data_IF_550025383975
#
_entry.id   IF_550025383975
#
_cell.length_a   1.000
_cell.length_b   1.000
_cell.length_c   1.000
_cell.angle_alpha   90.00
_cell.angle_beta   90.00
_cell.angle_gamma   90.00
#
_symmetry.space_group_name_H-M   'P 1'
#
loop_
_entity.id
_entity.type
_entity.pdbx_description
1 polymer ?
#
# COMPACT_ATOMS: atom_id res chain seq x y z
N UNK A 1 13.66 19.16 -27.56
CA UNK A 1 14.87 18.16 -27.55
C UNK A 1 14.00 17.13 -26.45
N UNK A 2 14.14 15.98 -27.38
CA UNK A 2 13.78 14.98 -26.09
C UNK A 2 14.86 15.19 -25.05
N UNK A 3 14.41 14.93 -23.60
CA UNK A 3 15.33 14.55 -22.78
C UNK A 3 15.96 13.00 -22.79
N UNK A 4 17.00 12.83 -22.97
CA UNK A 4 17.41 11.45 -22.90
C UNK A 4 16.92 11.28 -21.47
N UNK A 5 16.01 10.20 -21.20
CA UNK A 5 15.69 9.79 -20.39
C UNK A 5 17.44 8.62 -19.69
N UNK A 6 18.06 9.06 -19.13
CA UNK A 6 18.92 8.66 -17.76
C UNK A 6 18.17 7.40 -17.16
N UNK A 7 18.45 6.18 -17.72
CA UNK A 7 18.01 5.23 -17.02
C UNK A 7 18.39 5.36 -15.64
N UNK A 8 18.21 5.92 -14.46
CA UNK A 8 18.84 5.73 -12.92
C UNK A 8 19.15 4.14 -12.52
N UNK A 9 20.31 4.00 -12.17
CA UNK A 9 21.06 2.85 -11.35
C UNK A 9 20.17 2.53 -9.97
N UNK A 10 19.02 1.91 -10.25
CA UNK A 10 18.26 1.66 -9.07
C UNK A 10 19.12 0.60 -8.03
N UNK A 11 19.73 0.70 -6.98
CA UNK A 11 20.28 -0.36 -5.95
C UNK A 11 19.19 -0.35 -4.60
N UNK A 12 18.30 0.46 -4.27
CA UNK A 12 17.78 0.15 -3.29
C UNK A 12 16.56 0.76 -3.33
N UNK A 13 15.29 0.41 -3.59
CA UNK A 13 13.86 0.79 -4.08
C UNK A 13 13.28 0.16 -2.56
N UNK A 14 12.64 0.80 -1.97
CA UNK A 14 11.54 0.86 -0.69
C UNK A 14 10.08 1.00 -1.45
N UNK A 15 9.45 -0.51 -0.90
CA UNK A 15 7.85 -0.81 -2.46
C UNK A 15 6.68 -0.56 -0.87
N UNK A 16 7.10 0.10 0.10
CA UNK A 16 6.48 0.72 1.34
C UNK A 16 6.66 1.65 1.91
N UNK A 17 6.17 2.91 1.73
CA UNK A 17 6.48 4.06 2.40
C UNK A 17 5.41 5.06 2.91
N UNK A 18 5.15 6.02 3.55
CA UNK A 18 4.22 6.65 4.03
C UNK A 18 4.36 8.39 4.07
N UNK A 19 2.75 8.92 3.40
CA UNK A 19 3.12 10.67 3.88
C UNK A 19 1.92 10.47 4.71
N UNK A 20 2.55 11.74 5.82
CA UNK A 20 1.41 12.75 6.23
C UNK A 20 0.78 13.47 5.60
N UNK A 21 0.02 13.61 4.93
CA UNK A 21 -0.50 14.65 4.35
C UNK A 21 -0.65 16.10 5.27
N UNK A 22 -0.24 16.80 4.36
CA UNK A 22 0.28 18.39 4.64
C UNK A 22 -0.81 18.98 4.51
N UNK A 23 -1.72 20.12 5.47
CA UNK A 23 -2.57 20.69 5.79
C UNK A 23 -3.37 21.23 4.79
N UNK A 24 -2.62 21.59 3.94
CA UNK A 24 -2.85 22.75 2.40
C UNK A 24 -3.70 21.28 1.13
N UNK A 25 -3.50 20.40 1.50
CA UNK A 25 -3.71 19.19 -0.04
C UNK A 25 -4.96 19.67 -0.28
N UNK A 26 -6.12 19.47 0.62
CA UNK A 26 -7.53 19.89 0.08
C UNK A 26 -8.10 21.12 0.16
N UNK A 27 -7.48 22.01 0.93
CA UNK A 27 -7.65 23.25 0.97
C UNK A 27 -7.73 24.61 -0.25
N UNK A 28 -6.85 23.74 -0.69
CA UNK A 28 -5.90 24.91 -1.61
C UNK A 28 -6.65 24.07 -3.28
N UNK A 29 -7.13 22.51 -3.06
CA UNK A 29 -7.44 21.95 -4.49
C UNK A 29 -8.64 22.29 -4.42
N UNK A 30 -9.80 21.78 -3.42
CA UNK A 30 -11.68 21.55 -3.65
C UNK A 30 -12.22 23.04 -4.16
N UNK A 31 -13.31 22.01 -5.02
CA UNK A 31 -13.88 23.85 -5.36
C UNK A 31 -14.70 24.56 -4.20
N UNK A 32 -14.87 25.80 -4.55
CA UNK A 32 -14.89 27.03 -3.49
C UNK A 32 -16.28 26.12 -2.59
N UNK A 33 -17.48 25.58 -3.23
CA UNK A 33 -18.91 25.28 -2.42
C UNK A 33 -18.00 23.80 -1.33
N UNK A 34 -17.39 23.03 -1.63
CA UNK A 34 -16.63 22.12 -0.71
C UNK A 34 -15.54 22.14 -0.13
N UNK A 35 -15.04 23.10 -0.02
CA UNK A 35 -13.97 23.52 0.30
C UNK A 35 -14.30 23.45 2.65
N UNK A 36 -15.42 24.42 2.55
CA UNK A 36 -15.39 24.25 3.98
C UNK A 36 -15.33 23.19 4.57
N UNK A 37 -16.43 21.91 3.83
CA UNK A 37 -16.69 20.54 4.27
C UNK A 37 -15.56 19.57 4.06
N UNK A 38 -14.55 20.02 3.27
CA UNK A 38 -13.33 19.37 2.86
C UNK A 38 -12.73 19.45 3.63
N UNK A 39 -11.43 18.08 3.64
CA UNK A 39 -10.67 17.65 5.03
C UNK A 39 -9.49 19.00 5.14
N UNK A 40 -9.53 19.06 6.93
CA UNK A 40 -8.90 20.61 7.30
C UNK A 40 -8.31 19.97 8.59
N UNK A 41 -7.27 20.89 8.86
CA UNK A 41 -6.62 20.54 9.94
C UNK A 41 -7.18 21.50 10.89
N UNK A 42 -7.82 21.28 12.28
CA UNK A 42 -7.89 21.86 13.53
C UNK A 42 -6.98 21.27 14.76
N UNK A 43 -6.11 22.19 14.65
CA UNK A 43 -5.37 22.21 15.63
C UNK A 43 -6.02 21.85 17.46
N UNK A 44 -5.79 21.02 18.51
CA UNK A 44 -6.41 20.79 19.61
C UNK A 44 -5.20 21.41 20.52
N UNK A 45 -5.37 21.40 22.27
CA UNK A 45 -4.21 21.39 23.05
C UNK A 45 -3.08 19.87 22.83
N UNK A 46 -4.06 19.09 22.43
CA UNK A 46 -3.13 17.62 22.85
C UNK A 46 -2.45 17.35 20.88
N UNK A 47 -3.49 17.54 20.31
CA UNK A 47 -2.75 17.37 18.79
C UNK A 47 -3.06 18.29 17.61
N UNK A 48 -3.02 17.89 16.43
CA UNK A 48 -3.24 18.16 15.17
C UNK A 48 -4.37 17.42 14.64
N UNK A 49 -5.76 17.34 14.28
CA UNK A 49 -6.10 16.85 13.98
C UNK A 49 -7.19 16.75 12.54
N UNK A 50 -7.27 15.93 11.92
CA UNK A 50 -8.34 16.27 10.63
C UNK A 50 -9.68 16.55 11.21
N UNK A 51 -10.41 17.05 10.52
CA UNK A 51 -11.70 17.56 10.56
C UNK A 51 -12.44 17.27 8.99
N UNK A 52 -13.42 16.34 8.78
CA UNK A 52 -13.66 16.19 7.38
C UNK A 52 -15.25 16.20 7.59
N UNK A 53 -15.69 16.93 7.10
CA UNK A 53 -17.52 16.92 6.74
C UNK A 53 -17.75 16.74 8.31
N UNK A 54 -17.26 17.91 9.30
CA UNK A 54 -17.68 17.89 10.89
C UNK A 54 -17.14 16.60 11.28
N UNK A 55 -16.49 15.57 10.74
CA UNK A 55 -15.80 14.36 11.64
C UNK A 55 -14.77 14.75 11.89
N UNK A 56 -14.17 14.18 13.08
CA UNK A 56 -12.68 14.05 13.63
C UNK A 56 -12.00 12.68 13.35
N UNK A 57 -10.69 13.37 12.64
CA UNK A 57 -10.22 11.81 12.67
C UNK A 57 -8.33 12.32 12.69
N UNK A 58 -7.83 11.94 13.88
CA UNK A 58 -7.05 11.96 14.13
C UNK A 58 -5.77 11.19 13.88
N UNK A 59 -5.03 11.58 13.26
CA UNK A 59 -3.63 10.70 13.18
C UNK A 59 -3.03 9.79 13.84
N UNK A 60 -2.62 8.53 14.34
CA UNK A 60 -2.32 8.10 15.18
C UNK A 60 -0.88 8.35 15.01
N UNK A 61 -0.16 8.69 16.00
CA UNK A 61 1.52 8.82 16.56
C UNK A 61 2.25 7.77 15.55
N UNK A 62 1.55 6.11 16.07
CA UNK A 62 2.33 5.11 14.94
C UNK A 62 2.84 5.57 13.67
N UNK A 63 1.83 6.21 13.62
CA UNK A 63 2.78 6.77 11.68
C UNK A 63 3.11 7.68 11.35
N UNK A 64 4.03 8.26 12.61
CA UNK A 64 5.36 9.45 12.48
C UNK A 64 6.24 9.47 13.24
N UNK A 65 6.63 7.90 13.33
CA UNK A 65 7.51 7.13 14.96
C UNK A 65 8.90 7.52 13.97
N UNK A 66 9.57 7.67 12.86
CA UNK A 66 10.92 7.52 12.19
C UNK A 66 11.55 8.96 13.44
N UNK A 67 12.59 7.81 13.90
CA UNK A 67 14.03 8.57 14.48
C UNK A 67 13.45 8.87 15.79
N UNK A 68 12.43 8.48 16.77
CA UNK A 68 12.23 8.19 17.68
C UNK A 68 12.88 6.93 18.71
N UNK A 69 13.36 6.93 19.84
CA UNK A 69 13.00 5.29 20.46
C UNK A 69 12.24 5.21 20.47
N UNK A 70 12.04 3.45 20.53
CA UNK A 70 11.14 2.54 21.02
C UNK A 70 10.18 3.08 22.01
N UNK A 71 11.06 3.46 23.54
CA UNK A 71 9.77 3.77 24.40
C UNK A 71 9.55 4.82 23.97
N UNK A 72 9.78 6.15 22.92
CA UNK A 72 8.76 6.94 22.75
C UNK A 72 7.39 6.70 22.00
N UNK A 73 7.31 5.68 21.43
CA UNK A 73 6.37 4.85 20.69
C UNK A 73 4.81 5.54 21.68
N UNK A 74 3.56 5.71 20.71
CA UNK A 74 3.05 6.42 21.30
C UNK A 74 1.61 6.26 19.86
N UNK A 75 0.67 5.71 20.35
CA UNK A 75 -0.79 5.40 19.18
C UNK A 75 -1.52 7.31 19.22
N UNK A 76 -0.98 7.84 20.40
CA UNK A 76 -1.48 9.43 20.68
C UNK A 76 -1.02 9.78 19.47
N UNK A 77 -2.02 11.03 18.76
CA UNK A 77 -1.92 12.08 17.73
C UNK A 77 -0.98 12.97 18.22
N UNK A 78 -0.11 13.05 17.28
CA UNK A 78 0.95 14.27 17.25
C UNK A 78 0.60 15.50 16.61
N UNK A 79 0.58 16.25 16.89
CA UNK A 79 1.42 17.66 16.05
C UNK A 79 1.97 18.01 15.45
N UNK A 80 1.81 18.19 14.15
CA UNK A 80 2.71 18.71 13.02
C UNK A 80 4.13 18.94 13.37
N UNK A 81 4.47 19.99 14.37
CA UNK A 81 5.58 20.01 14.76
C UNK A 81 6.64 19.15 15.68
N UNK A 82 5.63 18.01 15.71
CA UNK A 82 6.19 17.19 16.94
C UNK A 82 6.54 15.81 16.16
N UNK A 83 6.34 16.04 14.40
CA UNK A 83 6.93 15.27 13.50
C UNK A 83 7.97 15.29 12.96
N UNK A 84 8.75 14.25 12.93
CA UNK A 84 10.13 14.53 11.87
C UNK A 84 9.44 14.85 10.43
N UNK A 85 10.06 16.44 9.82
CA UNK A 85 9.67 16.86 9.00
C UNK A 85 9.67 16.05 7.41
N UNK A 86 10.28 14.69 7.40
CA UNK A 86 10.31 13.94 6.22
C UNK A 86 9.09 13.32 6.02
N UNK A 87 8.71 13.34 7.15
CA UNK A 87 6.94 12.73 6.85
C UNK A 87 5.65 13.23 6.03
N UNK A 88 5.76 15.15 5.98
CA UNK A 88 4.95 15.78 5.32
C UNK A 88 5.67 16.76 4.44
N UNK A 89 7.14 16.55 4.33
CA UNK A 89 7.83 17.83 3.50
C UNK A 89 8.86 16.84 2.36
N UNK A 90 8.58 16.96 1.19
CA UNK A 90 9.36 15.94 -0.02
C UNK A 90 10.78 16.62 0.47
N UNK A 91 11.39 17.52 0.41
CA UNK A 91 12.50 17.65 0.04
C UNK A 91 13.31 17.06 1.57
N UNK A 92 12.69 17.17 2.85
CA UNK A 92 13.25 16.70 3.71
C UNK A 92 13.33 15.07 3.80
N UNK A 93 12.10 14.52 2.98
CA UNK A 93 12.20 12.89 2.75
C UNK A 93 13.11 12.72 2.30
N UNK A 94 13.59 13.52 1.23
CA UNK A 94 15.06 13.12 -0.04
C UNK A 94 15.96 12.91 0.98
N UNK A 95 16.43 14.27 1.61
CA UNK A 95 17.51 14.36 2.49
C UNK A 95 16.98 12.61 3.67
N UNK A 96 16.07 12.21 3.88
CA UNK A 96 15.81 11.34 4.85
C UNK A 96 16.25 9.59 4.15
N UNK A 97 15.62 9.83 2.77
CA UNK A 97 15.90 8.97 2.14
C UNK A 97 17.80 8.44 1.46
N UNK A 98 18.55 9.83 1.58
CA UNK A 98 20.49 10.11 1.20
C UNK A 98 20.71 9.47 2.33
N UNK A 99 19.93 9.86 3.87
CA UNK A 99 20.86 9.23 5.13
C UNK A 99 20.97 7.51 4.94
N UNK A 100 19.23 7.50 4.28
CA UNK A 100 19.29 5.82 4.73
C UNK A 100 19.80 4.67 3.59
N UNK A 101 20.57 5.65 2.92
CA UNK A 101 20.87 5.04 1.45
C UNK A 101 19.88 4.37 0.72
N UNK A 102 18.16 4.81 0.67
CA UNK A 102 17.43 4.44 0.29
C UNK A 102 17.16 5.39 -1.96
N UNK A 103 17.20 4.69 -2.91
CA UNK A 103 17.22 5.38 -4.22
C UNK A 103 16.08 5.74 -4.41
N UNK A 104 14.63 4.69 -4.26
CA UNK A 104 13.47 5.52 -4.39
C UNK A 104 11.99 4.59 -3.30
N UNK A 105 11.60 5.37 -3.17
CA UNK A 105 9.94 5.19 -2.26
C UNK A 105 9.00 5.21 -3.00
N UNK A 106 7.57 4.11 -3.17
CA UNK A 106 6.52 4.12 -3.08
C UNK A 106 5.60 4.32 -2.41
N UNK A 107 4.97 5.45 -2.25
CA UNK A 107 4.23 6.32 -1.92
C UNK A 107 3.13 6.01 -1.32
N UNK A 108 2.57 5.92 0.04
CA UNK A 108 0.95 5.85 0.56
C UNK A 108 0.69 6.92 0.80
N UNK A 109 -0.46 7.10 1.38
CA UNK A 109 -0.99 8.36 2.02
C UNK A 109 -1.49 7.84 3.34
N UNK A 110 -1.98 8.56 4.24
CA UNK A 110 -2.27 8.03 5.83
C UNK A 110 -3.60 8.49 5.94
N UNK A 111 -4.18 9.66 5.94
CA UNK A 111 -5.44 10.45 6.26
C UNK A 111 -6.63 10.09 5.43
N UNK A 112 -6.21 9.77 3.86
CA UNK A 112 -6.84 9.30 2.68
C UNK A 112 -7.55 7.98 3.11
N UNK A 113 -6.76 7.58 4.67
CA UNK A 113 -6.97 6.09 4.94
C UNK A 113 -6.63 5.09 4.35
N UNK A 114 -5.64 4.17 4.21
CA UNK A 114 -4.96 3.20 3.56
C UNK A 114 -6.44 2.82 2.71
N UNK A 115 -5.59 2.85 1.57
CA UNK A 115 -6.76 2.65 0.27
C UNK A 115 -7.85 3.59 0.37
N UNK A 116 -7.44 4.77 0.40
CA UNK A 116 -8.75 5.82 0.48
C UNK A 116 -9.75 5.48 1.24
N UNK A 117 -10.13 4.69 2.38
CA UNK A 117 -11.28 4.18 3.15
C UNK A 117 -11.99 5.27 3.52
N UNK A 118 -11.07 6.44 4.54
CA UNK A 118 -11.76 7.21 4.71
C UNK A 118 -12.95 8.13 3.75
N UNK A 119 -12.16 8.14 2.62
CA UNK A 119 -13.22 9.12 1.52
C UNK A 119 -14.43 8.04 0.71
N UNK A 120 -14.62 6.86 1.00
CA UNK A 120 -15.40 5.44 0.70
C UNK A 120 -16.26 5.56 1.62
N UNK A 121 -16.50 6.49 3.02
CA UNK A 121 -17.10 6.27 4.02
C UNK A 121 -17.88 7.50 3.75
N UNK A 122 -17.37 8.60 3.00
CA UNK A 122 -17.91 9.99 3.01
C UNK A 122 -18.88 9.79 1.79
N UNK A 123 -18.24 8.88 0.82
CA UNK A 123 -19.29 9.09 -0.69
C UNK A 123 -20.75 8.61 -0.20
N UNK A 124 -21.01 7.62 0.97
CA UNK A 124 -21.76 7.55 1.56
C UNK A 124 -23.31 8.61 1.70
N UNK A 125 -22.62 9.72 2.15
CA UNK A 125 -23.49 11.04 2.56
C UNK A 125 -23.22 12.06 1.44
N UNK A 126 -22.18 11.98 1.22
CA UNK A 126 -21.59 13.02 0.11
C UNK A 126 -20.45 12.73 -0.92
N UNK A 127 -20.87 12.25 -2.47
CA UNK A 127 -20.26 11.43 -3.00
C UNK A 127 -19.51 12.45 -3.75
N UNK A 128 -19.88 13.51 -4.13
CA UNK A 128 -19.43 14.59 -4.95
C UNK A 128 -17.88 15.05 -3.89
N UNK A 129 -18.28 15.64 -2.78
CA UNK A 129 -17.02 16.06 -2.04
C UNK A 129 -16.51 14.75 -1.93
N UNK A 130 -16.52 13.46 -1.80
CA UNK A 130 -15.80 12.14 -1.36
C UNK A 130 -15.17 12.45 -3.29
N UNK A 131 -15.83 12.19 -3.87
CA UNK A 131 -14.66 11.86 -5.51
C UNK A 131 -13.51 13.79 -5.53
N UNK A 132 -13.86 14.42 -5.31
CA UNK A 132 -13.12 15.56 -5.02
C UNK A 132 -11.68 15.41 -4.41
N UNK A 133 -12.29 14.83 -3.04
CA UNK A 133 -11.21 14.89 -1.72
C UNK A 133 -10.38 13.47 -2.50
N UNK A 134 -10.67 12.99 -3.49
CA UNK A 134 -9.94 11.44 -4.04
C UNK A 134 -8.81 11.95 -5.40
N UNK A 135 -9.54 12.76 -5.72
CA UNK A 135 -8.89 13.63 -7.29
C UNK A 135 -7.98 14.82 -6.49
N UNK A 136 -8.31 15.28 -5.64
CA UNK A 136 -7.15 16.39 -5.22
C UNK A 136 -6.18 15.67 -4.34
N UNK A 137 -6.15 14.35 -3.43
CA UNK A 137 -5.23 13.71 -3.62
C UNK A 137 -3.84 13.63 -4.10
N UNK A 138 -4.99 12.57 -5.04
CA UNK A 138 -3.92 12.01 -6.41
C UNK A 138 -3.42 13.27 -7.09
N UNK A 139 -3.66 14.16 -7.49
CA UNK A 139 -3.03 15.20 -7.85
C UNK A 139 -1.92 15.82 -7.23
N UNK A 140 -2.22 15.92 -5.93
CA UNK A 140 -1.68 16.68 -5.13
C UNK A 140 -0.16 15.48 -4.82
N UNK A 141 -0.51 14.39 -4.44
CA UNK A 141 0.99 13.34 -4.43
C UNK A 141 1.82 13.01 -5.65
N UNK A 142 1.07 13.37 -7.08
CA UNK A 142 1.87 13.25 -8.15
C UNK A 142 2.43 14.38 -8.76
N UNK A 143 1.65 15.82 -8.50
CA UNK A 143 1.91 16.93 -9.19
C UNK A 143 2.67 17.82 -8.56
N UNK A 144 2.93 17.39 -7.05
CA UNK A 144 3.65 18.30 -6.10
C UNK A 144 4.53 17.57 -5.22
N UNK A 145 4.07 16.58 -3.89
CA UNK A 145 5.01 15.36 -3.72
C UNK A 145 5.79 15.19 -4.58
N UNK A 146 5.52 14.20 -4.90
CA UNK A 146 6.58 12.95 -6.00
C UNK A 146 7.10 13.93 -7.34
N UNK A 147 6.59 14.76 -7.88
CA UNK A 147 7.22 16.07 -8.48
C UNK A 147 8.55 16.82 -8.48
N UNK A 148 8.66 16.72 -6.75
CA UNK A 148 10.19 17.14 -6.35
C UNK A 148 10.82 16.11 -7.07
N UNK A 149 10.96 15.05 -7.04
CA UNK A 149 11.88 14.26 -7.49
C UNK A 149 10.83 12.86 -7.87
N UNK A 150 10.23 13.01 -9.31
CA UNK A 150 9.85 11.37 -9.89
C UNK A 150 10.14 10.39 -10.41
N UNK A 151 11.31 10.36 -10.09
CA UNK A 151 12.44 9.08 -9.96
C UNK A 151 12.77 8.27 -8.95
N UNK A 152 12.90 9.59 -7.71
CA UNK A 152 12.54 8.71 -6.78
C UNK A 152 11.52 8.44 -5.72
N UNK A 153 10.54 9.03 -6.33
CA UNK A 153 9.12 9.59 -4.88
C UNK A 153 7.91 8.91 -6.28
N UNK A 154 7.47 7.46 -5.83
CA UNK A 154 6.69 6.78 -6.78
C UNK A 154 4.89 7.01 -6.26
N UNK A 155 4.23 8.01 -6.88
CA UNK A 155 2.83 7.52 -6.27
C UNK A 155 1.73 6.40 -6.57
N UNK A 156 1.01 6.49 -5.98
CA UNK A 156 0.45 5.53 -5.79
C UNK A 156 -1.53 5.84 -5.36
N UNK A 157 -2.36 5.77 -6.68
CA UNK A 157 -3.02 6.59 -6.70
C UNK A 157 -4.13 5.37 -5.32
N UNK A 158 -5.44 6.61 -4.89
CA UNK A 158 -6.59 6.30 -4.48
C UNK A 158 -7.53 5.81 -5.39
N UNK A 159 -8.67 5.28 -5.40
CA UNK A 159 -10.07 5.00 -6.05
C UNK A 159 -11.02 5.23 -5.36
N UNK A 160 -11.88 5.50 -6.14
CA UNK A 160 -13.23 6.26 -5.85
C UNK A 160 -14.10 4.73 -5.99
N UNK A 161 -14.17 3.69 -5.13
CA UNK A 161 -14.49 2.62 -5.50
C UNK A 161 -15.71 2.03 -5.28
N UNK A 162 -16.22 2.81 -4.74
CA UNK A 162 -17.77 3.00 -4.42
C UNK A 162 -18.68 3.14 -5.91
N UNK A 163 -18.33 4.09 -6.82
CA UNK A 163 -18.48 3.68 -8.04
C UNK A 163 -17.24 2.93 -9.25
N UNK A 164 -17.65 1.85 -9.51
CA UNK A 164 -16.23 1.17 -10.96
C UNK A 164 -16.45 1.88 -12.14
N UNK A 165 -17.50 2.51 -12.65
CA UNK A 165 -16.93 3.60 -13.60
C UNK A 165 -16.14 4.48 -13.42
N UNK A 166 -16.38 5.84 -12.65
CA UNK A 166 -15.65 6.78 -11.89
C UNK A 166 -14.25 6.03 -11.27
N UNK A 167 -14.29 4.74 -10.67
CA UNK A 167 -12.68 4.49 -10.22
C UNK A 167 -11.91 3.69 -11.87
N UNK A 168 -12.68 3.09 -12.56
CA UNK A 168 -11.90 3.16 -13.85
C UNK A 168 -11.08 4.49 -14.58
N UNK A 169 -12.25 5.06 -14.87
CA UNK A 169 -11.52 6.81 -15.40
C UNK A 169 -10.53 7.42 -14.17
N UNK A 170 -10.34 6.86 -13.04
CA UNK A 170 -9.62 7.75 -12.45
C UNK A 170 -8.25 6.89 -12.20
N UNK A 171 -8.41 5.05 -12.75
CA UNK A 171 -6.93 4.74 -12.55
C UNK A 171 -6.25 5.26 -14.05
N UNK A 172 -7.01 5.56 -15.31
CA UNK A 172 -6.30 6.44 -16.08
C UNK A 172 -5.99 7.81 -16.17
N UNK A 173 -6.73 8.57 -15.75
CA UNK A 173 -6.64 9.99 -15.05
C UNK A 173 -5.34 9.86 -14.20
N UNK A 174 -4.84 8.92 -13.69
CA UNK A 174 -3.83 9.11 -12.31
C UNK A 174 -2.15 8.49 -12.96
N UNK A 175 -2.92 7.66 -14.14
CA UNK A 175 -1.46 7.18 -14.80
C UNK A 175 -0.81 8.39 -15.79
N UNK A 176 -1.47 9.08 -16.02
CA UNK A 176 -1.60 10.04 -17.22
C UNK A 176 -0.73 11.16 -16.38
N UNK A 177 -1.28 11.83 -15.17
CA UNK A 177 -0.51 12.51 -14.42
C UNK A 177 0.51 12.42 -13.72
N UNK A 178 0.65 11.02 -13.89
CA UNK A 178 2.47 10.18 -13.53
C UNK A 178 2.50 9.28 -12.49
N UNK A 179 1.38 8.55 -12.19
CA UNK A 179 1.07 7.53 -10.79
C UNK A 179 1.69 6.04 -11.20
N UNK A 180 2.23 5.19 -10.61
CA UNK A 180 2.29 4.10 -11.16
C UNK A 180 1.91 2.75 -10.48
N UNK A 181 0.78 2.94 -10.20
CA UNK A 181 0.23 1.99 -9.21
C UNK A 181 -0.94 2.52 -8.35
N UNK A 182 -2.49 1.47 -8.32
CA UNK A 182 -3.15 2.31 -7.89
C UNK A 182 -3.22 1.38 -6.07
N UNK A 183 -3.66 2.16 -5.25
CA UNK A 183 -4.05 0.89 -3.94
C UNK A 183 -5.54 0.98 -3.53
N UNK A 184 -6.33 -0.15 -3.62
CA UNK A 184 -7.37 -0.65 -3.46
C UNK A 184 -7.27 -0.97 -1.77
N UNK A 185 -8.75 -1.26 -1.21
CA UNK A 185 -9.22 -1.98 0.08
C UNK A 185 -8.76 -3.61 -0.14
N UNK A 186 -8.02 -3.92 0.39
CA UNK A 186 -7.20 -5.65 0.46
C UNK A 186 -9.19 -6.15 0.78
N UNK A 187 -9.72 -5.31 1.66
CA UNK A 187 -11.45 -6.34 1.87
C UNK A 187 -12.07 -5.18 2.13
N UNK A 188 -13.04 -5.28 0.34
CA UNK A 188 -14.04 -3.95 0.67
C UNK A 188 -15.04 -3.71 1.10
N UNK A 189 -15.57 -5.18 1.46
CA UNK A 189 -16.64 -5.65 2.03
C UNK A 189 -16.72 -5.00 3.67
N UNK A 190 -14.80 -4.02 4.42
CA UNK A 190 -15.81 -4.00 5.16
C UNK A 190 -15.87 -2.41 5.36
N UNK A 191 -15.77 -2.08 4.34
CA UNK A 191 -16.52 -0.50 3.79
C UNK A 191 -17.94 -0.42 3.50
N UNK A 192 -18.92 -1.76 3.43
CA UNK A 192 -20.02 -1.92 2.84
C UNK A 192 -20.12 -2.32 1.58
N UNK A 193 -18.62 -2.44 0.43
CA UNK A 193 -18.90 -2.51 -0.89
C UNK A 193 -18.64 -3.89 -1.35
N UNK A 194 -18.86 -4.27 -2.56
CA UNK A 194 -18.70 -5.58 -3.05
C UNK A 194 -17.32 -6.06 -2.68
N UNK A 195 -17.24 -7.87 -2.60
CA UNK A 195 -15.48 -8.39 -2.68
C UNK A 195 -15.12 -7.93 -4.12
N UNK A 196 -13.82 -7.86 -3.92
CA UNK A 196 -12.85 -7.33 -5.08
C UNK A 196 -12.69 -8.29 -6.14
N UNK A 197 -13.42 -9.75 -6.05
CA UNK A 197 -13.70 -10.67 -7.04
C UNK A 197 -15.22 -10.69 -7.64
N UNK A 198 -15.72 -9.79 -7.09
CA UNK A 198 -16.95 -9.08 -7.99
C UNK A 198 -16.94 -8.93 -9.09
N UNK A 199 -17.68 -9.21 -10.60
CA UNK A 199 -17.67 -8.68 -11.57
C UNK A 199 -18.09 -7.35 -11.81
N UNK A 200 -18.18 -6.58 -10.92
CA UNK A 200 -18.57 -5.17 -10.70
C UNK A 200 -17.20 -4.14 -10.71
N UNK A 201 -16.17 -4.91 -10.20
CA UNK A 201 -14.88 -4.39 -10.24
C UNK A 201 -13.92 -4.30 -11.77
N UNK A 202 -14.54 -5.32 -12.95
CA UNK A 202 -13.91 -5.97 -13.98
C UNK A 202 -13.50 -4.69 -14.54
N UNK A 203 -13.87 -3.18 -14.80
CA UNK A 203 -13.25 -2.39 -15.28
C UNK A 203 -12.59 -1.76 -15.19
N UNK A 204 -12.39 -1.79 -13.40
CA UNK A 204 -11.19 -0.99 -12.77
C UNK A 204 -9.69 -2.30 -13.15
N UNK A 205 -9.56 -3.10 -12.78
CA UNK A 205 -9.22 -3.93 -12.89
C UNK A 205 -8.32 -4.33 -14.31
N UNK A 206 -9.31 -3.69 -15.66
CA UNK A 206 -9.05 -4.27 -17.17
C UNK A 206 -8.25 -2.89 -17.38
N UNK A 207 -9.08 -1.44 -16.64
CA UNK A 207 -7.88 -0.26 -16.77
C UNK A 207 -6.41 -0.58 -15.99
N UNK A 208 -6.18 -0.93 -14.73
CA UNK A 208 -5.23 -0.94 -14.31
C UNK A 208 -4.25 -2.20 -15.55
N UNK A 209 -4.62 -3.24 -15.56
CA UNK A 209 -3.87 -4.25 -16.49
C UNK A 209 -3.65 -3.75 -17.98
N UNK A 210 -4.56 -2.58 -18.19
CA UNK A 210 -4.23 -1.88 -19.73
C UNK A 210 -3.75 -0.83 -19.86
N UNK A 211 -3.13 -0.17 -18.43
CA UNK A 211 -2.39 0.36 -18.53
C UNK A 211 -0.86 0.00 -17.52
N UNK A 212 -0.57 -1.37 -17.13
CA UNK A 212 0.31 -2.12 -16.60
C UNK A 212 0.92 -1.63 -15.34
N UNK A 213 -0.25 -0.90 -14.71
CA UNK A 213 0.28 -0.35 -13.45
C UNK A 213 -0.20 -1.86 -11.99
N UNK A 214 0.63 -2.15 -11.38
CA UNK A 214 0.04 -2.83 -9.86
C UNK A 214 -0.98 -2.52 -9.59
N UNK A 215 -2.03 -3.50 -8.67
CA UNK A 215 -3.01 -2.82 -7.41
C UNK A 215 -2.35 -3.51 -6.59
N UNK A 216 -2.14 -2.60 -5.62
CA UNK A 216 -1.40 -2.95 -3.92
C UNK A 216 -2.57 -3.11 -2.69
N UNK A 217 -2.14 -4.06 -2.89
CA UNK A 217 -3.48 -4.66 -1.27
C UNK A 217 -2.65 -4.40 0.21
N UNK A 218 -2.71 -3.08 0.65
CA UNK A 218 -2.41 -2.78 1.82
C UNK A 218 -2.52 -3.27 3.02
N UNK A 219 -1.53 -3.76 4.01
CA UNK A 219 -2.42 -4.46 5.33
C UNK A 219 -2.96 -3.01 6.31
N UNK A 220 -3.81 -3.52 7.21
CA UNK A 220 -3.83 -2.26 8.06
C UNK A 220 -5.25 -1.44 7.30
N UNK A 221 -5.34 -0.92 6.44
CA UNK A 221 -6.33 -0.15 5.98
C UNK A 221 -7.88 -1.03 6.01
N UNK A 222 -8.27 -2.14 6.25
CA UNK A 222 -9.53 -2.55 6.80
C UNK A 222 -9.54 -3.35 7.99
N UNK A 223 -8.20 -3.57 8.56
CA UNK A 223 -7.90 -4.02 10.55
C UNK A 223 -9.05 -3.45 11.26
N UNK A 224 -8.90 -2.07 11.22
CA UNK A 224 -9.69 -1.32 12.44
C UNK A 224 -11.14 -1.87 12.27
N UNK A 225 -11.45 -2.53 11.41
CA UNK A 225 -12.93 -2.97 11.37
C UNK A 225 -13.50 -4.52 11.76
N UNK A 226 -14.99 -4.32 12.25
CA UNK A 226 -14.92 -5.50 12.78
C UNK A 226 -15.56 -6.68 11.94
N UNK A 227 -15.22 -6.53 10.51
CA UNK A 227 -15.60 -7.57 9.19
C UNK A 227 -13.98 -8.17 9.14
N UNK A 228 -13.35 -7.06 9.29
CA UNK A 228 -11.71 -7.51 8.92
C UNK A 228 -11.22 -8.58 10.26
N UNK A 229 -11.85 -8.43 11.83
CA UNK A 229 -11.42 -9.07 12.67
C UNK A 229 -11.98 -10.43 12.52
N UNK A 230 -13.10 -10.49 11.83
CA UNK A 230 -13.45 -11.73 11.42
C UNK A 230 -12.70 -13.10 10.83
N UNK A 231 -12.06 -12.21 10.22
CA UNK A 231 -10.72 -13.16 8.67
C UNK A 231 -9.77 -13.26 9.57
N UNK A 232 -9.06 -12.53 10.70
CA UNK A 232 -8.44 -12.92 11.12
C UNK A 232 -8.55 -13.57 13.04
N UNK A 233 -8.99 -14.47 12.68
CA UNK A 233 -9.68 -15.52 13.92
C UNK A 233 -10.94 -14.17 15.07
N UNK A 234 -11.38 -13.68 14.63
CA UNK A 234 -12.80 -12.90 15.79
C UNK A 234 -11.81 -12.05 16.49
N UNK A 235 -10.36 -11.83 16.24
CA UNK A 235 -9.51 -11.09 17.73
C UNK A 235 -9.75 -9.57 17.76
N UNK A 236 -10.46 -8.84 18.47
CA UNK A 236 -10.64 -7.35 17.79
C UNK A 236 -9.68 -6.64 18.73
N UNK A 237 -9.37 -5.36 18.75
CA UNK A 237 -8.71 -4.70 19.35
C UNK A 237 -9.73 -4.38 20.54
N UNK A 238 -8.90 -4.17 22.11
CA UNK A 238 -9.76 -3.75 23.61
C UNK A 238 -10.90 -4.66 23.78
N UNK A 239 -10.73 -5.72 23.26
CA UNK A 239 -11.69 -7.03 23.40
C UNK A 239 -11.11 -7.66 24.62
N UNK A 240 -10.24 -7.18 25.38
CA UNK A 240 -9.31 -7.92 26.53
C UNK A 240 -7.92 -8.57 25.19
N UNK A 241 -7.70 -8.56 24.44
CA UNK A 241 -6.52 -8.67 23.48
C UNK A 241 -5.58 -7.88 22.94
N UNK A 242 -4.27 -8.22 23.59
CA UNK A 242 -3.37 -7.37 23.99
C UNK A 242 -3.47 -6.60 22.35
N UNK A 243 -2.83 -5.41 22.57
CA UNK A 243 -2.13 -4.90 21.36
C UNK A 243 -1.16 -5.22 20.73
N UNK A 244 0.00 -5.71 21.20
CA UNK A 244 1.09 -6.78 20.50
C UNK A 244 0.55 -7.79 19.37
N UNK A 245 -0.55 -8.20 19.75
CA UNK A 245 -1.25 -9.88 19.32
C UNK A 245 -2.26 -9.16 18.44
N UNK A 246 -2.73 -8.11 18.42
CA UNK A 246 -3.11 -7.24 17.03
C UNK A 246 -1.84 -6.36 15.67
N UNK A 247 -0.38 -6.57 16.09
CA UNK A 247 0.34 -5.68 15.58
C UNK A 247 0.89 -7.25 15.23
N UNK A 248 1.24 -8.45 15.79
CA UNK A 248 2.01 -8.96 15.48
C UNK A 248 1.41 -10.19 14.38
N UNK A 249 -0.33 -9.82 14.02
CA UNK A 249 -0.65 -10.82 13.34
C UNK A 249 -1.81 -9.76 11.91
N UNK A 250 -1.27 -8.50 11.62
CA UNK A 250 -1.70 -7.87 11.57
C UNK A 250 -1.29 -8.14 9.48
N UNK A 251 0.33 -8.43 9.33
CA UNK A 251 0.84 -8.90 8.15
C UNK A 251 0.33 -9.92 7.95
N UNK A 252 -0.27 -11.13 8.09
CA UNK A 252 -0.72 -12.23 8.15
C UNK A 252 -2.39 -11.83 7.39
N UNK A 253 -3.02 -10.90 7.39
CA UNK A 253 -4.45 -10.22 6.78
C UNK A 253 -4.40 -10.41 5.48
N UNK A 254 -3.45 -10.37 4.73
CA UNK A 254 -3.45 -10.16 3.54
C UNK A 254 -3.32 -12.38 3.16
N UNK A 255 -2.72 -12.77 3.91
CA UNK A 255 -3.03 -14.29 3.55
C UNK A 255 -4.32 -14.77 3.35
N UNK A 256 -5.45 -14.47 3.91
CA UNK A 256 -6.59 -14.45 3.36
C UNK A 256 -7.33 -13.72 2.06
N UNK A 257 -6.78 -13.08 1.77
CA UNK A 257 -7.28 -11.79 0.69
C UNK A 257 -6.63 -12.61 -0.83
N UNK A 258 -5.08 -12.92 -0.70
CA UNK A 258 -4.53 -13.63 -1.22
C UNK A 258 -5.26 -14.94 -2.16
N UNK A 259 -5.93 -15.69 -0.98
CA UNK A 259 -6.40 -17.20 -1.40
C UNK A 259 -7.70 -16.30 -1.88
N UNK A 260 -8.21 -15.85 -1.56
CA UNK A 260 -9.68 -15.09 -2.51
C UNK A 260 -9.41 -14.79 -3.95
N UNK A 261 -8.08 -13.97 -3.68
CA UNK A 261 -8.04 -13.51 -5.41
C UNK A 261 -7.86 -14.33 -6.57
N UNK A 262 -6.93 -15.41 -5.46
CA UNK A 262 -6.83 -16.39 -6.72
C UNK A 262 -7.52 -16.98 -6.95
N UNK A 263 -8.58 -17.80 -6.44
CA UNK A 263 -9.53 -18.62 -6.56
C UNK A 263 -10.96 -18.57 -6.92
N UNK A 264 -10.91 -16.98 -6.49
CA UNK A 264 -11.78 -16.28 -7.38
C UNK A 264 -11.86 -16.30 -8.85
N UNK A 265 -10.69 -16.71 -9.22
CA UNK A 265 -10.02 -16.17 -10.74
C UNK A 265 -9.97 -15.03 -11.69
N UNK A 266 -10.02 -14.01 -10.51
CA UNK A 266 -9.13 -12.85 -11.00
C UNK A 266 -7.88 -13.05 -11.95
N UNK A 267 -6.62 -13.68 -11.92
CA UNK A 267 -5.82 -14.01 -12.39
C UNK A 267 -5.64 -14.56 -13.37
N UNK A 268 -7.21 -15.26 -13.74
CA UNK A 268 -7.74 -16.15 -14.85
C UNK A 268 -7.76 -14.74 -15.78
N UNK A 269 -9.07 -14.16 -15.64
CA UNK A 269 -9.71 -12.89 -15.91
C UNK A 269 -8.46 -11.74 -16.58
N UNK A 270 -7.73 -11.25 -15.61
CA UNK A 270 -6.59 -10.83 -15.74
C UNK A 270 -5.67 -10.92 -15.77
N UNK A 271 -5.07 -11.30 -17.02
CA UNK A 271 -3.24 -12.74 -16.81
C UNK A 271 -2.40 -11.37 -16.66
N UNK A 272 -2.43 -10.26 -17.19
CA UNK A 272 -1.20 -9.22 -17.65
C UNK A 272 -1.18 -8.16 -16.25
N UNK A 273 -2.49 -8.37 -15.11
CA UNK A 273 -2.51 -7.58 -14.02
C UNK A 273 -1.51 -8.36 -12.77
N UNK A 274 -0.76 -7.03 -12.41
CA UNK A 274 -0.16 -7.53 -11.03
C UNK A 274 -0.52 -6.80 -9.98
N UNK A 275 -0.42 -7.80 -8.89
CA UNK A 275 -0.88 -7.79 -7.79
C UNK A 275 0.02 -7.74 -6.83
N UNK A 276 0.17 -6.62 -5.68
CA UNK A 276 1.44 -6.54 -4.66
C UNK A 276 0.37 -6.68 -3.45
N UNK A 277 1.18 -7.76 -2.58
CA UNK A 277 0.58 -7.39 -1.10
C UNK A 277 1.65 -6.88 -0.39
N UNK A 278 1.22 -5.31 0.21
CA UNK A 278 2.10 -4.56 0.76
C UNK A 278 2.09 -4.57 2.19
N UNK A 279 3.41 -4.63 2.92
CA UNK A 279 3.66 -4.81 4.04
C UNK A 279 2.92 -6.25 5.46
N UNK A 280 3.40 -6.88 4.25
CA UNK A 280 2.71 -8.73 4.65
C UNK A 280 3.76 -9.45 5.03
N UNK A 281 4.85 -9.50 4.79
CA UNK A 281 6.14 -9.96 4.96
C UNK A 281 6.05 -11.50 3.69
N UNK A 282 6.91 -12.03 4.09
CA UNK A 282 6.76 -13.21 3.03
C UNK A 282 7.23 -14.72 3.44
N UNK A 283 7.28 -14.53 4.52
CA UNK A 283 7.62 -16.44 5.52
C UNK A 283 6.44 -17.05 5.48
N UNK A 284 5.23 -16.50 5.12
CA UNK A 284 3.79 -17.64 5.07
C UNK A 284 3.84 -17.82 3.76
N UNK A 285 4.25 -17.09 2.34
CA UNK A 285 4.22 -17.89 1.49
C UNK A 285 4.35 -18.46 0.85
N UNK A 286 5.74 -19.42 1.20
CA UNK A 286 6.07 -21.33 1.12
C UNK A 286 4.55 -22.22 1.58
N UNK A 287 4.51 -21.99 2.62
CA UNK A 287 3.76 -23.03 3.30
C UNK A 287 2.06 -22.94 3.06
N UNK A 288 1.61 -21.07 2.38
CA UNK A 288 0.51 -20.91 1.84
C UNK A 288 0.54 -21.31 0.23
N UNK A 289 1.06 -21.76 -0.99
CA UNK A 289 1.13 -21.82 -2.12
C UNK A 289 1.16 -23.44 -2.12
N UNK A 290 1.88 -24.00 -1.20
CA UNK A 290 1.92 -25.63 -1.20
C UNK A 290 0.25 -26.13 -0.56
N UNK A 291 -0.33 -25.11 0.42
CA UNK A 291 -1.89 -25.46 0.76
C UNK A 291 -2.58 -25.35 0.29
N UNK A 292 -2.51 -24.18 -1.14
CA UNK A 292 -3.48 -23.53 -1.95
C UNK A 292 -3.21 -24.82 -3.42
N UNK A 293 -2.06 -25.17 -3.36
CA UNK A 293 -2.09 -26.15 -4.51
C UNK A 293 -2.71 -27.81 -4.23
N UNK A 294 -2.17 -27.92 -2.49
CA UNK A 294 -3.25 -29.30 -1.89
C UNK A 294 -4.49 -29.20 -2.11
N UNK A 295 -5.13 -27.91 -2.09
CA UNK A 295 -6.70 -27.77 -1.97
C UNK A 295 -7.12 -27.56 -3.41
N UNK A 296 -6.37 -27.00 -4.31
CA UNK A 296 -6.81 -27.00 -5.44
C UNK A 296 -6.93 -28.64 -6.25
N UNK A 297 -5.48 -29.32 -6.07
CA UNK A 297 -5.94 -30.52 -6.23
C UNK A 297 -7.00 -31.73 -5.99
N UNK A 298 -7.41 -31.22 -4.76
CA UNK A 298 -8.13 -32.61 -3.97
C UNK A 298 -9.91 -31.43 -4.22
N UNK A 299 -10.12 -30.60 -4.59
CA UNK A 299 -11.43 -30.11 -4.51
C UNK A 299 -11.77 -28.96 -6.04
N UNK A 300 -10.80 -28.75 -6.89
CA UNK A 300 -11.02 -28.41 -7.77
C UNK A 300 -13.00 -28.95 -8.65
N UNK A 301 -12.88 -30.15 -8.31
CA UNK A 301 -14.00 -30.40 -9.48
C UNK A 301 -15.24 -30.38 -8.72
N UNK A 302 -15.48 -30.44 -7.31
CA UNK A 302 -16.72 -30.25 -6.76
C UNK A 302 -17.04 -29.05 -6.54
N UNK A 303 -15.77 -28.16 -6.53
CA UNK A 303 -16.13 -26.19 -6.47
C UNK A 303 -16.38 -25.98 -8.20
N UNK A 304 -16.15 -26.86 -8.70
CA UNK A 304 -15.94 -26.06 -9.97
C UNK A 304 -14.68 -24.52 -10.23
N UNK A 305 -13.73 -25.21 -9.66
CA UNK A 305 -12.60 -23.70 -9.57
C UNK A 305 -12.57 -23.35 -10.92
N UNK A 306 -12.57 -22.12 -10.95
CA UNK A 306 -12.45 -21.28 -12.33
C UNK A 306 -10.90 -21.54 -12.97
N UNK A 307 -10.01 -22.08 -11.79
CA UNK A 307 -8.42 -22.53 -12.32
C UNK A 307 -7.86 -23.44 -13.42
N UNK A 308 -7.31 -22.72 -13.84
CA UNK A 308 -6.68 -23.92 -14.81
C UNK A 308 -5.60 -24.78 -14.33
N UNK A 309 -4.67 -24.00 -13.60
CA UNK A 309 -3.34 -24.12 -13.37
C UNK A 309 -3.08 -24.68 -12.18
N UNK A 310 -2.76 -24.72 -11.29
CA UNK A 310 -2.35 -24.89 -9.74
C UNK A 310 -1.96 -22.97 -9.02
N UNK A 311 -2.48 -22.96 -8.29
CA UNK A 311 -2.64 -21.27 -7.07
C UNK A 311 -1.20 -20.76 -7.09
N UNK A 312 -0.05 -21.75 -7.06
CA UNK A 312 1.21 -21.37 -7.50
C UNK A 312 1.68 -20.85 -8.63
N UNK A 313 1.55 -21.09 -9.63
CA UNK A 313 1.29 -20.75 -11.12
C UNK A 313 0.89 -19.56 -10.97
N UNK A 314 -0.21 -19.42 -10.76
CA UNK A 314 -0.73 -17.77 -10.74
C UNK A 314 -0.16 -16.75 -10.02
N UNK A 315 0.48 -17.23 -8.68
CA UNK A 315 0.87 -16.30 -7.64
C UNK A 315 2.53 -15.68 -8.71
N UNK A 316 3.36 -17.11 -9.00
CA UNK A 316 4.80 -16.51 -9.38
C UNK A 316 4.51 -15.81 -11.30
N UNK A 317 3.06 -15.59 -11.59
CA UNK A 317 2.78 -15.00 -12.57
C UNK A 317 2.95 -13.43 -12.42
N UNK A 318 2.21 -13.22 -11.76
CA UNK A 318 1.63 -11.90 -11.08
C UNK A 318 1.24 -11.17 -9.92
N UNK A 319 1.62 -11.99 -9.14
CA UNK A 319 1.26 -11.32 -7.59
C UNK A 319 3.04 -11.06 -6.94
N UNK A 320 2.78 -10.39 -5.93
CA UNK A 320 4.53 -9.72 -5.45
C UNK A 320 3.67 -9.82 -4.22
N UNK A 321 5.00 -9.90 -3.00
CA UNK A 321 4.69 -9.73 -2.23
C UNK A 321 6.13 -8.86 -1.10
N UNK A 322 5.60 -7.98 -0.19
CA UNK A 322 6.70 -7.13 0.30
C UNK A 322 7.22 -7.22 1.75
N UNK A 323 8.48 -6.89 2.15
CA UNK A 323 8.80 -7.33 3.29
C UNK A 323 9.60 -6.17 3.92
N UNK A 324 10.06 -6.09 5.19
CA UNK A 324 10.91 -5.19 5.79
C UNK A 324 12.08 -6.21 6.19
N UNK A 325 11.96 -7.14 7.42
CA UNK A 325 12.67 -8.10 7.76
C UNK A 325 11.99 -9.46 7.77
N UNK A 326 12.41 -10.57 7.15
CA UNK A 326 11.82 -11.93 7.58
C UNK A 326 12.49 -13.16 7.03
N UNK A 327 13.52 -13.29 8.10
CA UNK A 327 14.53 -14.56 7.91
C UNK A 327 14.17 -15.55 7.29
N UNK A 328 12.91 -16.16 7.96
CA UNK A 328 11.97 -17.28 7.22
C UNK A 328 11.47 -17.33 5.81
N UNK A 329 11.43 -15.73 5.27
CA UNK A 329 11.06 -16.17 4.20
C UNK A 329 12.04 -15.53 3.27
N UNK A 330 13.25 -15.31 3.95
CA UNK A 330 14.43 -14.96 2.80
C UNK A 330 15.06 -16.50 2.99
N UNK A 331 15.42 -17.59 4.09
CA UNK A 331 15.90 -18.77 4.08
C UNK A 331 14.94 -19.53 2.66
N UNK A 332 13.49 -18.88 2.89
CA UNK A 332 12.92 -19.45 1.41
C UNK A 332 12.22 -18.57 -0.15
N UNK A 333 13.48 -18.13 -0.14
CA UNK A 333 13.36 -17.62 -1.28
C UNK A 333 13.12 -17.68 -2.56
N UNK A 334 13.02 -19.32 -2.55
CA UNK A 334 13.62 -19.56 -4.23
C UNK A 334 12.24 -20.59 -4.32
N UNK A 335 11.60 -20.75 -3.18
CA UNK A 335 10.31 -21.59 -3.08
C UNK A 335 9.57 -20.42 -3.04
N UNK A 336 9.43 -19.49 -2.78
CA UNK A 336 8.43 -18.40 -3.05
C UNK A 336 8.81 -18.08 -4.66
N UNK A 337 9.87 -17.47 -4.95
CA UNK A 337 10.47 -17.05 -6.44
C UNK A 337 11.03 -15.69 -5.81
N UNK A 338 12.26 -15.58 -6.26
CA UNK A 338 13.22 -14.45 -6.01
C UNK A 338 12.44 -13.12 -6.83
N UNK A 339 11.70 -13.57 -8.00
CA UNK A 339 10.74 -12.79 -9.16
C UNK A 339 10.20 -11.55 -8.33
N UNK A 340 9.15 -12.11 -7.17
CA UNK A 340 8.02 -12.28 -6.67
C UNK A 340 8.19 -11.21 -5.29
N UNK A 341 9.29 -11.04 -4.90
CA UNK A 341 9.60 -10.72 -3.74
C UNK A 341 10.06 -9.00 -3.75
N UNK A 342 9.51 -8.15 -2.90
CA UNK A 342 10.68 -6.76 -3.00
C UNK A 342 10.65 -6.23 -1.38
N UNK A 343 11.61 -6.01 -1.39
CA UNK A 343 12.14 -5.16 -0.17
C UNK A 343 11.10 -3.57 0.19
N UNK A 344 11.43 -3.09 1.54
CA UNK A 344 10.40 -2.16 1.97
C UNK A 344 11.33 -1.60 3.31
N UNK A 345 10.83 -0.13 3.33
CA UNK A 345 11.29 0.42 4.09
C UNK A 345 10.11 0.50 5.77
N UNK A 346 8.97 1.01 4.85
CA UNK A 346 7.88 1.20 6.02
C UNK A 346 8.01 2.96 6.76
N UNK A 347 8.64 3.72 5.93
CA UNK A 347 9.21 4.91 6.57
C UNK A 347 7.37 5.89 6.46
N UNK A 348 7.32 6.25 7.83
CA UNK A 348 7.88 6.64 8.90
C UNK A 348 7.05 5.87 10.12
N UNK A 349 6.81 4.84 9.70
CA UNK A 349 5.58 4.37 11.09
C UNK A 349 6.63 3.59 12.04
N UNK A 350 6.19 3.30 12.52
CA UNK A 350 6.77 2.86 13.91
C UNK A 350 7.69 1.33 13.48
N UNK A 351 7.61 0.61 12.42
CA UNK A 351 8.30 -0.66 12.26
C UNK A 351 9.10 -0.18 11.13
N UNK A 352 9.48 0.84 10.57
CA UNK A 352 10.39 1.07 9.63
C UNK A 352 11.68 0.63 10.07
N UNK A 353 12.30 -0.01 8.96
CA UNK A 353 14.05 0.08 8.83
C UNK A 353 14.80 1.40 9.19
N UNK A 354 14.21 2.64 9.01
CA UNK A 354 14.78 3.45 8.69
C UNK A 354 15.65 4.44 10.30
N UNK A 355 16.47 5.00 10.63
CA UNK A 355 17.60 4.97 9.87
C UNK A 355 19.05 4.53 9.63
N UNK A 356 18.38 2.58 9.61
CA UNK A 356 19.26 1.60 9.31
C UNK A 356 19.45 1.02 8.74
N UNK A 357 18.75 0.89 7.35
CA UNK A 357 18.06 0.22 6.46
C UNK A 357 19.02 -0.42 5.77
N UNK A 358 20.57 0.22 5.18
CA UNK A 358 21.70 -0.44 4.94
C UNK A 358 22.38 -1.21 5.59
N UNK A 359 22.15 -1.28 6.99
CA UNK A 359 22.41 -2.10 8.04
C UNK A 359 22.19 -3.64 7.99
N UNK A 360 20.55 -3.45 8.03
CA UNK A 360 19.61 -4.76 8.41
C UNK A 360 19.58 -5.12 6.89
N UNK A 361 19.63 -4.83 5.89
CA UNK A 361 19.68 -4.81 4.02
C UNK A 361 20.95 -6.20 4.40
N UNK A 362 22.43 -5.47 4.79
CA UNK A 362 23.49 -6.29 4.93
C UNK A 362 23.29 -7.99 5.81
N UNK A 363 22.81 -7.02 6.79
CA UNK A 363 22.76 -8.53 7.78
C UNK A 363 21.45 -9.76 7.55
N UNK A 364 20.38 -9.18 6.85
CA UNK A 364 19.34 -9.87 6.42
C UNK A 364 19.86 -10.73 5.14
N UNK A 365 20.35 -9.98 4.33
CA UNK A 365 20.41 -9.99 2.78
C UNK A 365 21.39 -10.71 2.29
N UNK A 366 22.57 -10.16 3.53
CA UNK A 366 24.04 -9.56 2.65
C UNK A 366 23.98 -11.26 2.11
N UNK A 367 23.92 -12.59 2.52
CA UNK A 367 24.37 -13.80 2.63
C UNK A 367 23.41 -14.14 1.18
N UNK A 368 22.65 -13.57 0.84
CA UNK A 368 22.40 -14.08 -0.76
C UNK A 368 22.76 -13.25 -2.09
N UNK A 369 22.67 -14.32 -3.49
CA UNK A 369 23.69 -13.98 -4.59
C UNK A 369 23.41 -12.86 -5.18
N UNK A 370 24.11 -12.16 -5.12
CA UNK A 370 23.86 -10.48 -5.61
C UNK A 370 23.12 -10.56 -6.78
N UNK A 371 22.85 -11.61 -7.27
CA UNK A 371 20.86 -11.20 -8.16
C UNK A 371 20.12 -11.62 -8.05
N UNK A 372 19.83 -12.43 -6.72
CA UNK A 372 18.65 -12.42 -6.12
C UNK A 372 18.51 -11.38 -5.31
N UNK A 373 19.77 -10.91 -4.48
CA UNK A 373 19.83 -9.58 -3.69
C UNK A 373 19.79 -8.76 -4.45
N UNK A 374 19.85 -8.36 -5.54
CA UNK A 374 19.43 -6.93 -6.50
C UNK A 374 18.31 -7.16 -7.02
N UNK A 375 17.93 -8.52 -7.29
CA UNK A 375 16.45 -8.30 -7.62
C UNK A 375 15.47 -8.30 -6.71
N UNK A 376 15.64 -8.21 -5.45
CA UNK A 376 14.78 -8.19 -4.48
C UNK A 376 15.25 -6.95 -3.76
N UNK A 377 16.15 -6.12 -3.52
CA UNK A 377 16.21 -4.84 -3.56
C UNK A 377 15.63 -3.37 -4.43
N UNK A 378 15.73 -3.76 -5.60
CA UNK A 378 15.63 -2.75 -7.02
C UNK A 378 14.70 -3.54 -8.39
N UNK A 379 15.30 -4.54 -8.71
CA UNK A 379 15.14 -5.31 -9.79
C UNK A 379 13.61 -5.30 -10.03
N UNK A 380 13.09 -6.50 -9.08
CA UNK A 380 11.28 -6.09 -8.85
C UNK A 380 10.90 -5.21 -9.02
N UNK A 381 10.91 -4.38 -8.40
CA UNK A 381 10.42 -2.50 -7.97
C UNK A 381 9.90 -2.19 -9.09
N UNK A 382 11.48 -1.95 -9.65
CA UNK A 382 11.39 -1.60 -11.15
C UNK A 382 10.66 -2.19 -12.14
N UNK A 383 10.86 -3.43 -12.29
CA UNK A 383 9.44 -3.87 -13.38
C UNK A 383 8.48 -4.03 -13.29
N UNK A 384 8.43 -3.75 -11.73
CA UNK A 384 6.49 -3.70 -11.51
C UNK A 384 5.63 -2.68 -11.70
N UNK A 385 6.74 -1.33 -11.16
CA UNK A 385 6.26 -0.05 -10.88
C UNK A 385 6.92 0.59 -12.07
N UNK A 386 7.55 0.04 -13.24
CA UNK A 386 7.91 0.86 -14.72
C UNK A 386 8.77 1.50 -14.48
N UNK A 387 10.02 1.92 -13.25
CA UNK A 387 10.69 2.79 -12.86
C UNK A 387 11.89 2.88 -14.06
N UNK A 388 12.43 4.26 -14.90
CA UNK A 388 13.47 4.26 -15.64
C UNK A 388 12.83 3.96 -16.91
N UNK A 389 11.88 3.85 -17.72
CA UNK A 389 10.99 3.92 -18.30
C UNK A 389 10.75 4.98 -19.54
#
# INVERSE_FOLDING_TARGET
MPVKAHSRDYKVVSTDDHVVEPPDVWQSRLPSHLAERGPKIVSTEDADVWEIAGSRHPISGLAAMAGRSFEEYTPKALHFADMRPGCYDPAARLEDMDLDGVDAEVMFGTIAGLAGGTFIELAEKEEELALECVRAYNDWLSTEWCATDPERLIAQAILPLWDSGLAAEEVERAVEIGHRGVLVPAIPQAFGLPPLADPVYAPVLDACQAAGVPVALHIGGSIARKQAAELIGGLTPGAGVPAETIVALTPLGNFGVFANVIFSGIPVRHPGLKIVSVESGIGWVPYFLERMDWTYTRHRFWTKSALTEPPSTYFRRQMYATFLVDDSGIEAIERIGAENVMWESDYPHTDTTWPKSQELIEEHLGGLPDAIRHAVLAGNAVRVYGLGS
#
